data_IF_291558386763
#
_entry.id   IF_291558386763
#
_cell.length_a   1.000
_cell.length_b   1.000
_cell.length_c   1.000
_cell.angle_alpha   90.00
_cell.angle_beta   90.00
_cell.angle_gamma   90.00
#
_symmetry.space_group_name_H-M   'P 1'
#
loop_
_entity.id
_entity.type
_entity.pdbx_description
1 polymer ?
#
# COMPACT_ATOMS: atom_id res chain seq x y z
N UNK A 1 27.83 11.74 48.05
CA UNK A 1 26.46 12.70 47.94
C UNK A 1 26.26 12.72 46.72
N UNK A 2 27.25 13.13 45.84
CA UNK A 2 27.08 13.34 44.03
C UNK A 2 26.57 12.27 43.71
N UNK A 3 27.43 10.81 43.43
CA UNK A 3 27.12 9.56 43.06
C UNK A 3 25.73 8.60 43.41
N UNK A 4 25.18 9.08 44.62
CA UNK A 4 24.10 8.68 45.02
C UNK A 4 22.48 9.20 44.34
N UNK A 5 23.00 10.91 44.05
CA UNK A 5 21.95 11.93 43.39
C UNK A 5 21.57 10.90 41.93
N UNK A 6 23.11 11.01 41.48
CA UNK A 6 23.10 10.46 39.84
C UNK A 6 22.01 8.79 39.64
N UNK A 7 22.76 8.15 40.49
CA UNK A 7 22.03 6.60 40.32
C UNK A 7 20.58 6.77 40.64
N UNK A 8 19.74 7.87 41.45
CA UNK A 8 18.45 7.61 42.20
C UNK A 8 18.07 9.00 40.52
N UNK A 9 18.80 9.45 40.11
CA UNK A 9 18.37 9.93 38.80
C UNK A 9 18.53 8.99 37.58
N UNK A 10 19.45 8.32 37.42
CA UNK A 10 19.70 6.77 36.53
C UNK A 10 18.03 6.47 36.67
N UNK A 11 17.57 5.83 37.65
CA UNK A 11 16.86 4.76 38.34
C UNK A 11 15.41 5.62 37.86
N UNK A 12 15.07 7.36 38.16
CA UNK A 12 14.32 7.93 37.90
C UNK A 12 14.24 7.80 35.74
N UNK A 13 14.96 7.87 35.14
CA UNK A 13 14.94 8.02 33.83
C UNK A 13 14.77 6.95 33.46
N UNK A 14 15.15 5.63 34.29
CA UNK A 14 14.81 4.29 33.57
C UNK A 14 13.74 3.89 33.75
N UNK A 15 12.67 4.38 34.88
CA UNK A 15 11.51 4.23 34.98
C UNK A 15 10.36 5.04 34.57
N UNK A 16 10.69 6.12 33.92
CA UNK A 16 9.90 7.42 33.12
C UNK A 16 9.94 6.39 31.32
N UNK A 17 10.96 5.81 31.07
CA UNK A 17 11.56 5.17 29.91
C UNK A 17 10.23 3.93 29.61
N UNK A 18 10.52 2.99 30.75
CA UNK A 18 9.85 1.89 31.15
C UNK A 18 8.19 1.85 31.11
N UNK A 19 8.05 3.12 31.65
CA UNK A 19 6.61 3.44 31.51
C UNK A 19 6.55 4.50 30.51
N UNK A 20 7.18 4.98 29.67
CA UNK A 20 6.87 5.72 28.22
C UNK A 20 6.25 4.27 26.94
N UNK A 21 7.55 3.21 26.97
CA UNK A 21 7.00 2.05 26.24
C UNK A 21 5.62 1.45 26.44
N UNK A 22 5.89 0.95 27.94
CA UNK A 22 4.24 0.54 28.40
C UNK A 22 2.94 1.40 27.87
N UNK A 23 3.10 2.39 27.95
CA UNK A 23 2.03 3.24 27.74
C UNK A 23 2.06 3.18 25.57
N UNK A 24 2.95 2.95 25.50
CA UNK A 24 3.07 3.23 23.84
C UNK A 24 2.39 1.64 23.68
N UNK A 25 3.24 0.54 23.88
CA UNK A 25 2.74 -0.75 23.84
C UNK A 25 1.24 -1.33 24.32
N UNK A 26 0.76 -0.50 25.01
CA UNK A 26 -0.69 -0.34 25.76
C UNK A 26 -1.70 0.32 24.86
N UNK A 27 -1.03 1.13 24.31
CA UNK A 27 -1.51 2.46 22.73
C UNK A 27 -1.94 1.71 21.86
N UNK A 28 -0.83 1.17 21.25
CA UNK A 28 -0.31 0.49 19.83
C UNK A 28 -1.38 -0.89 20.33
N UNK A 29 -1.92 -1.99 20.90
CA UNK A 29 -2.38 -3.31 21.20
C UNK A 29 -3.89 -2.99 21.22
N UNK A 30 -4.12 -1.66 21.83
CA UNK A 30 -6.01 -1.35 21.93
C UNK A 30 -6.04 -0.69 20.36
N UNK A 31 -5.45 0.09 19.63
CA UNK A 31 -5.38 0.47 18.73
C UNK A 31 -5.04 -0.70 17.00
N UNK A 32 -4.49 -1.65 17.31
CA UNK A 32 -4.68 -3.30 16.85
C UNK A 32 -5.60 -3.89 16.66
N UNK A 33 -6.51 -4.18 18.41
CA UNK A 33 -7.55 -4.85 18.85
C UNK A 33 -8.65 -4.17 18.07
N UNK A 34 -9.08 -2.88 17.57
CA UNK A 34 -9.86 -2.23 17.11
C UNK A 34 -10.12 -2.77 15.64
N UNK A 35 -8.78 -2.94 14.95
CA UNK A 35 -8.62 -3.28 13.39
C UNK A 35 -8.86 -4.68 13.46
N UNK A 36 -8.72 -5.61 14.62
CA UNK A 36 -9.20 -7.14 13.71
C UNK A 36 -11.07 -7.60 14.28
N UNK A 37 -11.89 -7.28 13.55
CA UNK A 37 -13.58 -7.44 13.87
C UNK A 37 -14.01 -8.81 13.43
N UNK A 38 -14.84 -9.58 13.94
CA UNK A 38 -15.09 -10.64 12.94
C UNK A 38 -15.77 -10.31 11.40
N UNK A 39 -15.59 -9.08 11.11
CA UNK A 39 -15.90 -8.84 9.69
C UNK A 39 -14.67 -8.55 8.86
N UNK A 40 -13.58 -8.18 9.75
CA UNK A 40 -11.89 -7.70 9.17
C UNK A 40 -11.63 -9.18 8.36
N UNK A 41 -11.88 -9.93 9.40
CA UNK A 41 -11.59 -11.43 9.15
C UNK A 41 -11.81 -12.41 7.86
N UNK A 42 -13.71 -12.40 7.72
CA UNK A 42 -13.79 -12.45 6.63
C UNK A 42 -13.77 -11.29 5.31
N UNK A 43 -13.22 -10.57 5.41
CA UNK A 43 -13.19 -9.79 4.08
C UNK A 43 -11.26 -10.23 4.32
N UNK A 44 -10.55 -10.36 4.90
CA UNK A 44 -9.24 -10.65 4.41
C UNK A 44 -9.33 -11.84 3.22
N UNK A 45 -9.91 -13.17 3.23
CA UNK A 45 -9.64 -14.07 2.17
C UNK A 45 -10.15 -13.34 0.67
N UNK A 46 -11.35 -12.26 0.96
CA UNK A 46 -12.39 -11.76 -0.19
C UNK A 46 -10.95 -10.61 -0.63
N UNK A 47 -10.18 -10.34 -0.04
CA UNK A 47 -9.63 -9.26 -0.46
C UNK A 47 -8.28 -9.38 -0.73
N UNK A 48 -7.78 -10.70 -0.35
CA UNK A 48 -6.52 -11.64 -1.20
C UNK A 48 -6.80 -12.25 -2.33
N UNK A 49 -8.30 -12.36 -2.61
CA UNK A 49 -8.89 -13.14 -3.71
C UNK A 49 -8.71 -12.05 -5.12
N UNK A 50 -9.54 -10.94 -4.51
CA UNK A 50 -9.20 -10.19 -5.65
C UNK A 50 -7.79 -9.73 -5.94
N UNK A 51 -7.30 -9.23 -5.00
CA UNK A 51 -5.31 -9.09 -5.31
C UNK A 51 -4.61 -10.64 -6.43
N UNK A 52 -5.07 -11.08 -6.24
CA UNK A 52 -4.46 -12.65 -6.84
C UNK A 52 -5.43 -12.56 -8.08
N UNK A 53 -6.70 -12.19 -8.25
CA UNK A 53 -7.27 -12.18 -9.45
C UNK A 53 -6.78 -11.15 -10.51
N UNK A 54 -7.01 -10.28 -9.85
CA UNK A 54 -6.59 -8.81 -10.74
C UNK A 54 -4.83 -8.84 -10.86
N UNK A 55 -3.95 -9.60 -10.32
CA UNK A 55 -3.04 -9.68 -10.54
C UNK A 55 -2.44 -10.20 -11.71
N UNK A 56 -3.21 -11.50 -11.66
CA UNK A 56 -2.94 -12.29 -12.96
C UNK A 56 -3.47 -11.81 -13.85
N UNK A 57 -4.60 -11.32 -13.99
CA UNK A 57 -5.10 -10.41 -15.39
C UNK A 57 -4.26 -9.49 -16.02
N UNK A 58 -3.75 -8.54 -15.14
CA UNK A 58 -2.76 -7.34 -15.40
C UNK A 58 -1.58 -8.22 -15.79
N UNK A 59 -1.24 -9.34 -15.24
CA UNK A 59 0.22 -10.15 -16.12
C UNK A 59 0.13 -10.93 -17.43
N UNK A 60 -0.83 -11.19 -17.87
CA UNK A 60 -1.27 -12.05 -18.41
C UNK A 60 -1.66 -10.73 -19.97
N UNK A 61 -2.57 -9.94 -19.70
CA UNK A 61 -2.43 -8.44 -20.14
C UNK A 61 -1.38 -7.92 -20.51
N UNK A 62 -0.24 -7.80 -19.98
CA UNK A 62 0.76 -7.37 -20.19
C UNK A 62 1.26 -5.52 -19.62
N UNK A 63 0.30 -5.32 -18.52
CA UNK A 63 -0.84 -3.99 -18.42
C UNK A 63 1.15 -3.12 -17.63
N UNK A 64 1.34 -2.07 -17.98
CA UNK A 64 2.33 -1.96 -17.46
C UNK A 64 2.21 -1.17 -16.38
N UNK A 65 1.63 -1.92 -14.98
CA UNK A 65 0.86 -1.51 -13.87
C UNK A 65 0.65 -3.01 -12.98
N UNK A 66 0.96 -3.05 -11.91
CA UNK A 66 0.11 -4.11 -10.99
C UNK A 66 -0.51 -4.80 -10.88
N UNK A 67 -1.66 -3.36 -10.24
CA UNK A 67 -3.11 -3.41 -9.70
C UNK A 67 -3.25 -4.52 -8.67
N UNK A 68 -2.60 -5.29 -8.30
CA UNK A 68 -2.33 -6.16 -7.07
C UNK A 68 -2.39 -5.85 -5.42
N UNK A 69 -2.92 -4.63 -5.27
CA UNK A 69 -3.13 -4.41 -4.10
C UNK A 69 -4.55 -3.19 -3.69
N UNK A 70 -5.00 -3.92 -4.35
CA UNK A 70 -6.68 -2.97 -4.40
C UNK A 70 -7.19 -3.80 -3.29
N UNK A 71 -7.51 -4.91 -2.73
CA UNK A 71 -8.00 -5.70 -1.55
C UNK A 71 -7.11 -5.00 -0.32
N UNK A 72 -6.13 -4.78 -0.47
CA UNK A 72 -4.80 -4.81 0.53
C UNK A 72 -5.10 -2.88 1.07
N UNK A 73 -5.57 -2.48 0.23
CA UNK A 73 -5.94 -0.87 0.01
C UNK A 73 -7.23 -1.16 0.35
N UNK A 74 -8.25 -1.54 0.23
CA UNK A 74 -9.44 -1.55 0.53
C UNK A 74 -9.65 -2.12 2.42
N UNK A 75 -8.71 -3.18 2.51
CA UNK A 75 -8.98 -3.42 4.02
C UNK A 75 -8.23 -2.36 5.22
N UNK A 76 -7.33 -2.09 4.32
CA UNK A 76 -6.53 -1.13 4.94
C UNK A 76 -7.63 0.26 5.39
N UNK A 77 -8.22 0.68 4.51
CA UNK A 77 -8.94 1.72 4.67
C UNK A 77 -10.42 1.64 5.55
N UNK A 78 -10.72 0.78 5.53
CA UNK A 78 -12.40 0.59 6.42
C UNK A 78 -12.15 -0.66 7.81
N UNK A 79 -11.14 -1.10 7.93
CA UNK A 79 -10.91 -2.22 8.94
C UNK A 79 -9.50 -1.38 9.52
N UNK A 80 -8.63 -0.99 9.02
CA UNK A 80 -7.28 0.07 9.78
C UNK A 80 -5.97 -0.54 9.10
N UNK A 81 -4.94 0.22 9.34
CA UNK A 81 -3.63 -0.32 9.17
C UNK A 81 -3.16 -1.63 9.50
N UNK A 82 -3.54 -1.82 10.51
CA UNK A 82 -2.68 -3.48 11.27
C UNK A 82 -3.78 -5.03 10.11
N UNK A 83 -4.51 -4.54 9.82
CA UNK A 83 -5.63 -5.71 8.96
C UNK A 83 -5.51 -5.08 7.02
N UNK A 84 -4.98 -3.95 6.70
CA UNK A 84 -4.45 -3.99 5.98
C UNK A 84 -2.88 -4.18 5.56
N UNK A 85 -2.52 -4.15 6.33
CA UNK A 85 -0.60 -4.41 6.73
C UNK A 85 -0.76 -6.24 6.58
N UNK A 86 -1.42 -6.73 7.35
CA UNK A 86 -1.63 -8.53 7.32
C UNK A 86 -2.29 -8.99 6.25
N UNK A 87 -3.59 -8.36 4.98
CA UNK A 87 -3.69 -9.03 4.04
C UNK A 87 -3.09 -8.80 2.84
N UNK A 88 -1.92 -7.59 3.26
CA UNK A 88 -0.93 -7.50 1.63
C UNK A 88 0.16 -8.53 2.32
N UNK A 89 0.54 -8.74 3.47
CA UNK A 89 1.52 -9.89 3.70
C UNK A 89 1.20 -11.30 2.90
N UNK A 90 -0.24 -11.39 3.90
CA UNK A 90 -0.75 -12.82 3.54
C UNK A 90 -1.08 -12.76 1.97
N UNK A 91 -1.48 -12.06 0.70
CA UNK A 91 -1.44 -11.91 -0.17
C UNK A 91 -0.46 -12.53 -1.03
N UNK A 92 0.79 -11.81 -0.92
CA UNK A 92 2.05 -12.26 -1.23
C UNK A 92 2.40 -13.48 -0.71
N UNK A 93 2.07 -13.52 0.20
CA UNK A 93 2.63 -15.54 1.12
C UNK A 93 1.70 -16.48 0.08
N UNK A 94 0.64 -16.16 0.41
CA UNK A 94 -0.51 -17.67 -0.65
C UNK A 94 -0.29 -16.89 -1.61
N UNK A 95 0.40 -15.90 -2.84
CA UNK A 95 1.05 -15.73 -4.14
C UNK A 95 2.33 -16.67 -3.81
N UNK A 96 3.01 -16.50 -3.37
CA UNK A 96 4.40 -17.35 -3.07
C UNK A 96 4.19 -18.97 -3.52
N UNK A 97 2.82 -19.39 -2.55
CA UNK A 97 2.78 -20.55 -2.34
C UNK A 97 1.86 -21.68 -3.60
N UNK A 98 1.01 -20.61 -4.73
CA UNK A 98 0.09 -20.98 -5.36
C UNK A 98 0.42 -20.71 -6.67
N UNK A 99 1.31 -19.70 -6.97
CA UNK A 99 1.48 -19.47 -8.17
C UNK A 99 2.55 -19.06 -8.56
N UNK A 100 3.59 -18.32 -7.97
CA UNK A 100 4.92 -18.34 -7.98
C UNK A 100 5.73 -17.94 -6.71
N UNK A 101 7.16 -18.57 -6.39
CA UNK A 101 7.91 -18.46 -5.15
C UNK A 101 8.69 -17.13 -5.38
N UNK A 102 8.52 -16.68 -6.65
CA UNK A 102 9.02 -14.75 -6.65
C UNK A 102 8.27 -13.57 -6.01
N UNK A 103 7.14 -13.86 -5.95
CA UNK A 103 6.10 -13.41 -5.07
C UNK A 103 6.55 -13.45 -3.42
N UNK A 104 7.23 -14.19 -2.66
CA UNK A 104 7.65 -14.36 -1.49
C UNK A 104 8.01 -13.18 -0.83
N UNK A 105 9.63 -12.75 -1.94
CA UNK A 105 10.28 -11.20 -1.34
C UNK A 105 9.46 -10.39 -1.25
N UNK A 106 8.09 -9.89 -1.68
CA UNK A 106 7.36 -8.53 -1.74
C UNK A 106 6.39 -8.52 -0.82
N UNK A 107 6.22 -9.37 0.16
CA UNK A 107 5.41 -9.45 1.55
C UNK A 107 5.36 -8.35 2.35
N UNK A 108 6.77 -7.97 2.60
CA UNK A 108 6.63 -6.57 3.18
C UNK A 108 6.06 -5.26 2.73
N UNK A 109 6.84 -5.24 1.26
CA UNK A 109 5.73 -4.01 0.48
C UNK A 109 4.56 -4.10 0.32
N UNK A 110 3.77 -5.30 0.06
CA UNK A 110 2.30 -5.43 0.42
C UNK A 110 2.04 -4.88 1.81
N UNK A 111 2.64 -5.42 2.56
CA UNK A 111 2.06 -4.96 4.05
C UNK A 111 2.24 -3.28 3.86
N UNK A 112 3.70 -2.91 3.87
CA UNK A 112 3.70 -1.47 4.11
C UNK A 112 2.63 -0.79 3.25
N UNK A 113 1.74 -1.13 2.19
CA UNK A 113 0.90 -0.41 1.30
C UNK A 113 -0.43 -0.37 1.84
N UNK A 114 -0.74 -1.42 2.86
CA UNK A 114 -2.05 -1.33 3.30
C UNK A 114 -1.65 -0.81 5.16
N UNK A 115 -0.67 -0.94 5.21
CA UNK A 115 -0.36 -0.11 6.78
C UNK A 115 -0.71 1.40 6.27
N UNK A 116 0.22 1.95 5.39
CA UNK A 116 0.48 3.30 5.01
C UNK A 116 -1.21 3.75 4.64
N UNK A 117 -2.23 2.96 3.77
CA UNK A 117 -3.50 3.34 3.36
C UNK A 117 -4.26 3.18 4.53
N UNK A 118 -4.17 2.55 5.44
CA UNK A 118 -4.41 2.85 6.82
C UNK A 118 -4.67 3.73 7.67
N UNK A 119 -3.30 3.78 7.97
CA UNK A 119 -3.05 5.31 8.38
C UNK A 119 -3.69 6.67 7.94
N UNK A 120 -3.66 6.65 6.36
CA UNK A 120 -4.29 7.79 5.53
C UNK A 120 -5.49 7.64 5.93
N UNK A 121 -6.35 6.99 5.76
CA UNK A 121 -7.49 6.66 6.25
C UNK A 121 -7.89 7.55 7.18
N UNK A 122 -7.29 7.14 8.11
CA UNK A 122 -7.87 7.38 9.34
C UNK A 122 -7.55 9.05 9.89
N UNK A 123 -6.67 9.59 8.86
CA UNK A 123 -6.34 11.53 9.03
C UNK A 123 -7.40 11.90 7.80
N UNK A 124 -8.65 11.23 7.33
CA UNK A 124 -9.54 11.46 6.54
C UNK A 124 -8.60 11.65 4.57
N UNK A 125 -7.64 11.20 4.34
CA UNK A 125 -7.66 11.69 3.27
C UNK A 125 -8.00 10.15 2.41
N UNK A 126 -8.96 9.95 2.55
CA UNK A 126 -9.83 8.83 1.91
C UNK A 126 -11.14 9.52 1.30
N UNK A 127 -11.31 10.57 2.10
CA UNK A 127 -12.89 11.34 1.40
C UNK A 127 -13.23 11.67 0.16
N UNK A 128 -12.13 11.92 -0.57
CA UNK A 128 -12.56 12.52 -1.84
C UNK A 128 -11.11 12.39 -2.84
N UNK A 129 -11.67 11.94 -4.02
CA UNK A 129 -10.47 11.34 -5.27
C UNK A 129 -9.15 11.90 -5.52
N UNK A 130 -9.02 13.50 -4.75
CA UNK A 130 -7.51 13.93 -5.20
C UNK A 130 -6.86 13.55 -3.79
N UNK A 131 -7.49 13.34 -2.67
CA UNK A 131 -7.11 12.85 -0.75
C UNK A 131 -6.48 11.80 -1.33
N UNK A 132 -7.27 10.66 -1.94
CA UNK A 132 -6.99 9.42 -2.91
C UNK A 132 -5.81 9.56 -3.59
N UNK A 133 -5.55 10.26 -4.36
CA UNK A 133 -4.65 10.50 -5.60
C UNK A 133 -3.19 11.14 -4.24
N UNK A 134 -3.38 11.50 -3.57
CA UNK A 134 -2.31 11.41 -2.68
C UNK A 134 -1.88 11.12 -1.82
N UNK A 135 -3.15 9.79 -1.28
CA UNK A 135 -2.71 8.41 -0.48
C UNK A 135 -2.10 7.79 -1.34
N UNK A 136 -2.39 7.55 -2.58
CA UNK A 136 -1.67 6.52 -3.74
C UNK A 136 -0.47 7.32 -3.52
N UNK A 137 0.32 8.05 -3.91
CA UNK A 137 1.74 9.02 -4.23
C UNK A 137 2.26 8.77 -3.03
N UNK A 138 1.37 8.87 -1.92
CA UNK A 138 2.69 8.36 -0.30
C UNK A 138 2.57 6.74 0.08
N UNK A 139 1.66 6.18 -0.34
CA UNK A 139 1.34 4.71 -0.61
C UNK A 139 2.98 3.94 -1.41
N UNK A 140 2.88 5.00 -2.84
CA UNK A 140 4.08 4.50 -3.69
C UNK A 140 5.19 5.10 -2.80
N UNK A 141 5.39 6.38 -2.47
CA UNK A 141 7.06 6.00 -1.67
C UNK A 141 7.10 4.91 -0.55
N UNK A 142 6.38 4.64 0.07
CA UNK A 142 6.09 4.06 0.56
C UNK A 142 6.83 2.31 -0.06
N UNK A 143 5.96 1.63 -0.45
CA UNK A 143 6.47 0.89 -1.89
C UNK A 143 7.61 1.16 -2.17
N UNK A 144 8.10 2.14 -2.59
CA UNK A 144 9.45 2.39 -3.26
C UNK A 144 10.73 2.21 -1.83
N UNK A 145 10.45 3.02 -1.08
CA UNK A 145 11.40 2.75 0.19
C UNK A 145 11.82 1.51 0.37
N UNK A 146 10.59 0.42 0.32
CA UNK A 146 10.40 -0.94 0.93
C UNK A 146 10.94 -1.56 0.18
N UNK A 147 10.44 -1.61 -1.16
CA UNK A 147 10.60 -2.46 -2.11
C UNK A 147 12.09 -2.07 -2.86
N UNK A 148 12.57 -1.51 -3.07
CA UNK A 148 14.02 -1.27 -3.40
C UNK A 148 14.95 -1.59 -3.21
N UNK A 149 15.01 -2.29 -1.67
CA UNK A 149 16.74 -3.01 -1.40
C UNK A 149 16.09 -4.32 -1.43
N UNK A 150 14.77 -4.59 -1.51
CA UNK A 150 14.37 -6.04 -1.85
C UNK A 150 14.56 -6.29 -3.68
N UNK A 151 14.77 -5.62 -4.52
CA UNK A 151 14.58 -5.67 -5.93
C UNK A 151 16.08 -5.82 -6.11
N UNK A 152 16.97 -5.02 -5.55
CA UNK A 152 18.10 -5.39 -5.43
C UNK A 152 18.92 -6.26 -4.89
N UNK A 153 18.69 -6.60 -3.87
CA UNK A 153 19.20 -7.70 -3.04
C UNK A 153 18.69 -9.05 -3.59
N UNK A 154 17.29 -9.45 -4.12
CA UNK A 154 16.75 -10.62 -4.08
C UNK A 154 16.92 -10.88 -6.06
N UNK A 155 16.73 -9.58 -6.40
CA UNK A 155 16.63 -9.69 -8.01
C UNK A 155 18.00 -8.77 -9.02
N UNK A 156 18.85 -8.58 -8.32
CA UNK A 156 20.06 -7.63 -9.04
C UNK A 156 19.27 -6.01 -9.60
N UNK A 157 17.87 -6.36 -9.19
CA UNK A 157 17.15 -4.65 -9.79
C UNK A 157 16.43 -4.62 -11.23
N UNK A 158 16.69 -6.12 -11.64
CA UNK A 158 15.93 -6.98 -13.13
C UNK A 158 14.53 -7.68 -12.14
N UNK A 159 13.45 -7.48 -12.00
CA UNK A 159 12.62 -8.32 -11.65
C UNK A 159 11.89 -8.44 -12.62
N UNK A 160 10.36 -9.33 -12.40
CA UNK A 160 9.84 -10.09 -13.40
C UNK A 160 8.77 -9.29 -13.55
N UNK A 161 8.48 -7.90 -13.41
CA UNK A 161 7.93 -6.72 -13.81
C UNK A 161 8.33 -6.34 -14.95
N UNK A 162 7.29 -5.34 -15.55
CA UNK A 162 7.25 -4.69 -16.79
C UNK A 162 8.60 -3.53 -16.65
N UNK A 163 8.32 -2.96 -15.38
CA UNK A 163 8.87 -2.03 -15.24
C UNK A 163 10.42 -1.70 -15.00
N UNK A 164 11.04 -3.44 -14.68
CA UNK A 164 12.15 -3.45 -15.33
C UNK A 164 13.20 -3.34 -16.85
N UNK A 165 11.94 -3.65 -17.52
CA UNK A 165 12.63 -3.25 -19.18
C UNK A 165 13.54 -1.71 -18.95
N UNK A 166 13.04 -1.12 -18.62
CA UNK A 166 13.81 0.47 -17.66
C UNK A 166 14.87 0.53 -17.18
N UNK A 167 14.99 -0.21 -15.93
CA UNK A 167 16.12 -0.46 -15.20
C UNK A 167 17.01 -0.72 -16.08
N UNK A 168 16.89 -2.04 -16.91
CA UNK A 168 17.84 -2.54 -17.54
C UNK A 168 18.49 -1.61 -19.05
N UNK A 169 17.28 -0.90 -19.50
CA UNK A 169 17.60 0.27 -20.45
C UNK A 169 18.57 0.91 -19.53
N UNK A 170 18.04 1.91 -18.51
CA UNK A 170 18.96 2.62 -17.62
C UNK A 170 20.66 2.63 -17.26
N UNK A 171 20.66 0.99 -16.75
CA UNK A 171 21.86 0.45 -16.66
C UNK A 171 23.01 -0.23 -17.83
N UNK A 172 22.09 -0.09 -19.16
CA UNK A 172 23.23 0.22 -20.37
C UNK A 172 23.71 1.06 -20.34
N UNK A 173 23.13 2.61 -20.39
CA UNK A 173 22.95 3.40 -20.46
C UNK A 173 24.65 4.13 -19.44
N UNK A 174 25.04 3.02 -18.54
CA UNK A 174 25.92 3.02 -17.72
C UNK A 174 25.43 4.16 -16.29
N UNK A 175 24.25 3.62 -15.72
CA UNK A 175 23.64 4.64 -14.77
C UNK A 175 24.19 3.55 -13.78
N UNK A 176 24.66 3.95 -12.14
CA UNK A 176 23.69 3.23 -11.28
C UNK A 176 22.88 2.26 -10.90
N UNK A 177 23.29 0.51 -10.83
CA UNK A 177 22.16 -0.09 -10.13
C UNK A 177 20.94 0.69 -9.52
N UNK A 178 21.48 1.06 -8.23
CA UNK A 178 20.83 1.94 -7.42
C UNK A 178 19.82 3.39 -7.69
N UNK A 179 20.45 3.60 -8.81
CA UNK A 179 19.83 4.90 -9.84
C UNK A 179 18.91 4.63 -10.74
N UNK A 180 19.29 3.54 -11.16
CA UNK A 180 18.39 3.11 -12.34
C UNK A 180 17.12 2.64 -11.85
N UNK A 181 17.09 1.64 -10.90
CA UNK A 181 15.84 1.20 -9.71
C UNK A 181 15.05 2.04 -9.36
N UNK A 182 15.55 3.12 -8.75
CA UNK A 182 14.84 4.20 -8.00
C UNK A 182 14.32 4.94 -9.03
N UNK A 183 15.17 5.52 -10.35
CA UNK A 183 14.13 6.54 -11.24
C UNK A 183 13.35 5.83 -12.22
N UNK A 184 13.41 4.00 -12.48
CA UNK A 184 11.73 3.42 -12.58
C UNK A 184 11.09 3.19 -11.92
N UNK A 185 11.37 2.94 -10.54
CA UNK A 185 10.28 2.76 -9.37
C UNK A 185 9.16 4.36 -9.19
N UNK A 186 10.32 5.85 -8.93
CA UNK A 186 9.30 6.68 -8.86
C UNK A 186 8.59 7.02 -9.93
N UNK A 187 8.55 6.44 -11.52
CA UNK A 187 7.75 6.31 -12.22
C UNK A 187 6.94 5.70 -12.18
N UNK A 188 7.18 3.97 -12.23
CA UNK A 188 5.72 3.49 -12.19
C UNK A 188 4.88 3.15 -10.95
N UNK A 189 5.66 3.47 -9.78
CA UNK A 189 5.34 2.87 -9.06
C UNK A 189 3.83 4.47 -8.02
N UNK A 190 3.94 5.44 -8.30
CA UNK A 190 2.93 6.38 -8.45
C UNK A 190 1.69 5.78 -9.13
N UNK A 191 1.83 5.92 -10.34
CA UNK A 191 1.32 5.68 -11.30
C UNK A 191 0.21 4.18 -11.07
N UNK A 192 0.87 3.16 -10.88
CA UNK A 192 0.28 1.68 -9.96
C UNK A 192 -0.86 2.45 -8.51
N UNK A 193 -0.09 2.78 -7.99
CA UNK A 193 -0.65 2.75 -6.45
C UNK A 193 -1.80 4.08 -6.41
N UNK A 194 -1.57 5.07 -7.37
CA UNK A 194 -2.53 5.96 -7.33
C UNK A 194 -3.65 5.17 -7.93
N UNK A 195 -3.74 4.54 -9.15
CA UNK A 195 -4.89 3.93 -9.66
C UNK A 195 -5.47 2.64 -8.84
N UNK A 196 -4.29 2.00 -8.01
CA UNK A 196 -5.14 0.91 -6.59
C UNK A 196 -5.99 1.62 -6.08
N UNK A 197 -5.60 2.74 -5.45
CA UNK A 197 -5.86 3.92 -4.52
C UNK A 197 -7.81 3.95 -4.98
N UNK A 198 -7.10 4.48 -5.66
CA UNK A 198 -8.53 5.38 -6.74
C UNK A 198 -9.51 4.21 -7.42
N UNK A 199 -9.34 2.90 -7.62
CA UNK A 199 -10.30 1.81 -7.96
C UNK A 199 -10.70 1.15 -6.62
N UNK A 200 -9.70 0.99 -5.21
CA UNK A 200 -10.34 1.19 -4.32
C UNK A 200 -11.37 1.89 -3.75
N UNK A 201 -10.70 3.12 -3.71
CA UNK A 201 -12.06 3.76 -3.75
C UNK A 201 -13.26 4.30 -4.11
N UNK A 202 -13.23 3.80 -5.46
CA UNK A 202 -14.61 3.94 -6.68
C UNK A 202 -15.21 2.25 -5.99
N UNK A 203 -14.70 1.06 -5.61
CA UNK A 203 -15.87 -0.13 -5.38
C UNK A 203 -16.00 0.24 -3.49
N UNK A 204 -15.28 1.18 -2.53
CA UNK A 204 -15.86 1.36 -1.72
C UNK A 204 -17.11 2.05 -1.56
N UNK A 205 -16.73 3.28 -2.20
CA UNK A 205 -18.08 4.65 -2.74
C UNK A 205 -19.38 3.79 -3.09
N UNK A 206 -18.93 2.87 -4.22
CA UNK A 206 -20.06 1.54 -4.64
C UNK A 206 -21.26 0.92 -3.30
N UNK A 207 -20.74 1.10 -1.94
CA UNK A 207 -21.10 0.55 -0.72
C UNK A 207 -21.90 1.45 -0.51
N UNK A 208 -23.00 0.81 0.34
CA UNK A 208 -24.12 1.34 1.12
C UNK A 208 -23.48 1.60 2.85
N UNK A 209 -23.78 2.61 2.80
CA UNK A 209 -23.42 2.96 4.14
C UNK A 209 -23.87 2.50 5.42
N UNK A 210 -24.41 1.82 5.29
CA UNK A 210 -25.28 0.38 6.09
C UNK A 210 -24.41 -0.56 6.16
N UNK A 211 -23.79 -1.17 5.30
CA UNK A 211 -22.65 -2.33 5.02
C UNK A 211 -21.18 -1.08 5.76
N UNK A 212 -21.20 -0.21 5.54
CA UNK A 212 -19.56 0.64 5.42
C UNK A 212 -19.84 0.40 7.12
N UNK A 213 -20.58 0.73 7.50
CA UNK A 213 -20.84 0.47 9.35
C UNK A 213 -21.08 -0.71 9.93
N UNK A 214 -20.65 -1.99 9.22
CA UNK A 214 -20.32 -3.03 9.72
C UNK A 214 -18.61 -3.06 10.05
N UNK A 215 -18.26 -2.12 9.26
CA UNK A 215 -16.64 -2.20 9.32
C UNK A 215 -16.24 -1.80 10.68
N UNK A 216 -14.67 -1.84 11.52
CA UNK A 216 -14.36 -1.27 12.75
C UNK A 216 -14.14 0.63 12.41
N UNK A 217 -13.71 0.84 10.79
CA UNK A 217 -13.90 1.96 10.40
C UNK A 217 -14.20 2.32 9.37
N UNK A 218 -14.92 1.96 9.00
CA UNK A 218 -16.37 2.12 7.44
C UNK A 218 -16.83 3.78 7.85
N UNK A 219 -16.39 4.65 8.62
CA UNK A 219 -16.01 6.18 8.42
C UNK A 219 -14.87 6.59 7.34
N UNK A 220 -14.09 5.75 7.87
CA UNK A 220 -12.74 6.84 7.33
C UNK A 220 -13.53 6.60 5.25
N UNK A 221 -14.41 6.23 4.90
CA UNK A 221 -14.27 5.76 3.45
C UNK A 221 -15.62 6.82 3.20
N UNK A 222 -16.44 7.03 4.26
CA UNK A 222 -17.78 7.79 4.10
C UNK A 222 -17.22 9.37 3.18
N UNK A 223 -17.96 9.44 2.20
CA UNK A 223 -17.57 10.76 1.01
C UNK A 223 -18.70 11.67 1.71
N UNK A 224 -18.16 13.06 1.45
CA UNK A 224 -18.74 14.40 1.97
C UNK A 224 -20.07 14.21 1.21
N UNK A 225 -21.04 14.60 1.95
CA UNK A 225 -22.93 14.54 1.22
C UNK A 225 -22.61 15.72 -0.14
N UNK A 226 -22.89 15.28 -1.36
CA UNK A 226 -23.63 15.68 -2.34
C UNK A 226 -22.98 15.81 -3.46
N UNK A 227 -22.05 14.77 -3.96
CA UNK A 227 -20.41 14.76 -5.20
C UNK A 227 -20.31 13.49 -5.97
N UNK A 228 -20.82 12.29 -4.43
CA UNK A 228 -20.63 11.13 -5.02
C UNK A 228 -20.39 10.86 -6.31
N UNK A 229 -21.57 10.57 -7.35
CA UNK A 229 -21.34 10.46 -8.40
C UNK A 229 -20.30 10.94 -9.30
N UNK A 230 -20.24 12.45 -9.24
CA UNK A 230 -19.35 13.06 -9.85
C UNK A 230 -17.56 12.48 -9.45
N UNK A 231 -17.42 12.34 -8.15
CA UNK A 231 -16.07 12.07 -7.48
C UNK A 231 -15.82 10.61 -8.39
N UNK A 232 -16.60 9.57 -7.88
CA UNK A 232 -16.36 8.38 -9.16
C UNK A 232 -16.40 8.04 -10.17
N UNK A 233 -17.02 9.57 -11.45
CA UNK A 233 -16.65 9.67 -12.66
C UNK A 233 -15.37 10.47 -12.63
N UNK A 234 -14.81 11.15 -12.29
CA UNK A 234 -13.54 11.84 -12.04
C UNK A 234 -12.48 10.69 -11.68
N UNK A 235 -12.62 9.54 -10.50
CA UNK A 235 -11.85 8.89 -9.79
C UNK A 235 -11.67 7.67 -11.11
N UNK A 236 -12.33 7.29 -11.90
CA UNK A 236 -12.75 5.95 -12.93
C UNK A 236 -11.68 6.85 -14.33
N UNK A 237 -12.21 8.11 -14.66
CA UNK A 237 -11.13 8.57 -15.96
C UNK A 237 -10.02 8.72 -15.19
N UNK A 238 -9.55 9.16 -14.05
CA UNK A 238 -8.21 9.64 -13.56
C UNK A 238 -7.57 8.10 -14.26
N UNK A 239 -8.18 6.99 -13.71
CA UNK A 239 -7.53 5.86 -13.75
C UNK A 239 -7.62 5.20 -14.94
N UNK A 240 -8.18 5.37 -15.89
CA UNK A 240 -8.10 5.12 -17.23
C UNK A 240 -7.20 5.88 -18.19
N UNK A 241 -7.11 7.08 -17.59
CA UNK A 241 -5.93 8.00 -18.24
C UNK A 241 -4.57 7.50 -17.68
N UNK A 242 -4.07 7.20 -16.60
CA UNK A 242 -2.94 5.99 -15.77
C UNK A 242 -2.88 5.30 -16.12
N UNK A 243 -3.78 4.40 -16.73
CA UNK A 243 -3.39 2.96 -17.63
C UNK A 243 -3.19 3.49 -18.96
N UNK A 244 -4.14 4.16 -19.18
CA UNK A 244 -3.22 4.65 -20.93
C UNK A 244 -2.29 5.21 -20.95
N UNK A 245 -1.65 6.23 -20.20
CA UNK A 245 -0.65 6.83 -19.91
C UNK A 245 0.15 5.52 -19.73
N UNK A 246 0.19 5.08 -19.07
CA UNK A 246 1.30 3.54 -18.67
C UNK A 246 1.63 2.93 -20.15
N UNK A 247 -0.06 2.63 -20.51
CA UNK A 247 -0.01 1.43 -21.85
C UNK A 247 0.75 2.12 -23.25
N UNK A 248 0.03 3.39 -23.29
CA UNK A 248 0.44 3.72 -24.84
C UNK A 248 1.97 4.61 -24.68
N UNK A 249 2.13 5.39 -23.77
CA UNK A 249 3.24 6.68 -23.89
C UNK A 249 4.42 5.50 -22.96
N UNK A 250 4.43 5.09 -21.84
CA UNK A 250 5.45 4.20 -21.02
C UNK A 250 6.24 3.92 -22.29
N UNK A 251 5.61 2.26 -23.16
CA UNK A 251 6.83 1.93 -24.33
C UNK A 251 7.19 2.47 -25.38
N UNK A 252 6.71 4.08 -25.56
CA UNK A 252 7.23 4.37 -26.59
C UNK A 252 8.48 5.79 -25.83
N UNK A 253 8.54 5.64 -24.55
CA UNK A 253 9.23 6.24 -24.17
C UNK A 253 10.66 5.61 -23.22
N UNK A 254 10.44 4.24 -23.54
CA UNK A 254 11.29 3.09 -22.80
C UNK A 254 11.98 2.35 -23.97
N UNK A 255 12.18 2.68 -25.12
CA UNK A 255 12.65 2.36 -26.20
C UNK A 255 11.96 0.58 -26.96
N UNK A 256 10.27 0.60 -27.34
CA UNK A 256 9.74 0.05 -28.31
C UNK A 256 9.97 0.29 -29.39
#
# INVERSE_FOLDING_TARGET
MIEIISQNALYFAVVIVIMALLFVWAYVTKRMQKDFSTMTWVLIPVAIAINLTIGQIVLVLKLPVYLDSIGTVLVGVICGPWAGALTGALSNIIAGFILDPGWFPWFPVAAAIGATAGVMANISFFKNWWKVVVTGFVIAIAATIVGTPINIAVFGGISASGSSIITAFLLETGRSLLASVLTTNFIFEPIDKISTSLLAFAIIDGLSTRYLARFPRGENATVEKGQKYTQLVIALVVVVLLILFGVFVMPRITGG
#
